data_IF_681857797222
#
_entry.id   IF_681857797222
#
_cell.length_a   1.000
_cell.length_b   1.000
_cell.length_c   1.000
_cell.angle_alpha   90.00
_cell.angle_beta   90.00
_cell.angle_gamma   90.00
#
_symmetry.space_group_name_H-M   'P 1'
#
loop_
_entity.id
_entity.type
_entity.pdbx_description
1 polymer ?
#
# COMPACT_ATOMS: atom_id res chain seq x y z
N UNK A 1 -10.54 -3.43 6.22
CA UNK A 1 -9.22 -3.16 5.24
C UNK A 1 -8.11 -3.47 6.12
N UNK A 2 -6.82 -4.00 5.67
CA UNK A 2 -5.96 -4.30 6.74
C UNK A 2 -4.66 -4.43 6.02
N UNK A 3 -3.70 -3.45 6.66
CA UNK A 3 -1.95 -3.87 6.19
C UNK A 3 -1.13 -4.42 7.82
N UNK A 4 -0.72 -5.34 6.99
CA UNK A 4 -0.24 -6.43 7.59
C UNK A 4 2.00 -5.91 7.63
N UNK A 5 2.27 -5.31 8.64
CA UNK A 5 3.51 -4.73 8.51
C UNK A 5 4.60 -5.53 8.54
N UNK A 6 5.66 -5.89 7.74
CA UNK A 6 6.20 -7.45 7.75
C UNK A 6 7.84 -6.70 8.08
N UNK A 7 7.94 -5.55 7.68
CA UNK A 7 9.55 -5.72 8.18
C UNK A 7 9.45 -3.84 8.16
N UNK A 8 10.14 -3.35 9.58
CA UNK A 8 10.18 -2.13 10.06
C UNK A 8 11.61 -1.22 10.11
N UNK A 9 12.71 -2.28 9.56
CA UNK A 9 13.72 -1.69 9.44
C UNK A 9 14.47 -1.04 8.05
N UNK A 10 15.11 0.77 8.66
CA UNK A 10 16.26 0.92 7.29
C UNK A 10 17.05 0.45 6.50
N UNK A 11 17.47 0.13 5.83
CA UNK A 11 18.26 -0.44 5.00
C UNK A 11 19.04 -1.89 5.29
N UNK A 12 19.38 -2.28 6.22
CA UNK A 12 19.68 -3.45 6.52
C UNK A 12 18.81 -4.29 7.75
N UNK A 13 18.54 -5.34 7.95
CA UNK A 13 17.92 -6.09 8.85
C UNK A 13 18.57 -5.98 10.43
N UNK A 14 18.33 -5.96 11.06
CA UNK A 14 18.66 -6.18 12.71
C UNK A 14 18.11 -7.45 13.48
N UNK A 15 18.85 -8.17 14.40
CA UNK A 15 18.46 -9.07 15.34
C UNK A 15 16.64 -9.11 15.29
N UNK A 16 16.47 -8.13 15.71
CA UNK A 16 14.54 -7.66 16.08
C UNK A 16 13.92 -7.47 14.66
N UNK A 17 14.73 -6.37 13.74
CA UNK A 17 13.66 -6.19 12.62
C UNK A 17 14.33 -6.25 11.21
N UNK A 18 13.48 -6.72 10.27
CA UNK A 18 13.70 -6.58 8.94
C UNK A 18 13.04 -5.45 8.08
N UNK A 19 14.15 -5.74 7.13
CA UNK A 19 14.11 -4.51 5.78
C UNK A 19 12.74 -4.78 5.15
N UNK A 20 12.19 -3.24 4.54
CA UNK A 20 10.79 -3.06 4.05
C UNK A 20 10.02 -4.06 3.46
N UNK A 21 8.75 -4.21 3.82
CA UNK A 21 8.35 -5.01 3.56
C UNK A 21 6.38 -5.10 4.17
N UNK A 22 5.53 -4.89 3.31
CA UNK A 22 4.44 -4.93 3.80
C UNK A 22 2.98 -5.49 2.78
N UNK A 23 1.84 -5.79 3.75
CA UNK A 23 1.04 -6.45 2.96
C UNK A 23 -0.66 -5.65 3.10
N UNK A 24 -0.84 -5.41 2.28
CA UNK A 24 -2.38 -4.48 2.14
C UNK A 24 -3.34 -6.01 1.18
N UNK A 25 -4.34 -6.02 2.97
CA UNK A 25 -5.57 -6.91 2.27
C UNK A 25 -6.40 -6.48 2.56
N UNK A 26 -7.76 -6.83 1.58
CA UNK A 26 -8.63 -6.28 1.40
C UNK A 26 -9.58 -7.81 0.59
N UNK A 27 -11.30 -7.24 0.67
CA UNK A 27 -12.06 -8.21 0.20
C UNK A 27 -11.77 -8.31 -1.64
N UNK A 28 -11.32 -7.14 -2.73
CA UNK A 28 -11.23 -7.43 -3.91
C UNK A 28 -9.37 -8.27 -3.77
N UNK A 29 -8.55 -8.21 -2.99
CA UNK A 29 -7.49 -8.90 -3.25
C UNK A 29 -6.20 -7.90 -1.94
N UNK A 30 -4.99 -9.26 -2.37
CA UNK A 30 -3.67 -8.34 -1.68
C UNK A 30 -2.78 -7.55 -2.64
N UNK A 31 -2.24 -6.72 -2.30
CA UNK A 31 -1.27 -5.88 -2.35
C UNK A 31 -0.06 -6.14 -1.72
N UNK A 32 1.01 -6.03 -2.25
CA UNK A 32 2.24 -6.51 -1.51
C UNK A 32 2.94 -4.82 -2.26
N UNK A 33 3.31 -4.16 -0.87
CA UNK A 33 4.07 -2.87 -0.52
C UNK A 33 5.51 -3.64 -0.42
N UNK A 34 6.43 -3.16 -1.23
CA UNK A 34 7.87 -3.26 -1.10
C UNK A 34 8.08 -4.94 -0.73
N UNK A 35 9.14 -5.62 -1.20
CA UNK A 35 9.69 -6.70 -0.97
C UNK A 35 10.90 -6.87 -0.66
N UNK A 36 11.83 -6.45 0.03
CA UNK A 36 13.25 -6.36 0.95
C UNK A 36 13.34 -7.72 1.05
N UNK A 37 14.65 -7.40 1.30
CA UNK A 37 15.28 -9.31 1.83
C UNK A 37 14.67 -9.74 2.84
N UNK A 38 14.72 -11.03 2.91
CA UNK A 38 13.89 -11.96 3.59
C UNK A 38 12.25 -12.02 3.59
N UNK A 39 11.80 -10.71 2.54
CA UNK A 39 9.86 -10.20 2.78
C UNK A 39 9.45 -11.73 3.08
N UNK A 40 10.14 -12.86 1.49
CA UNK A 40 9.86 -14.69 1.87
C UNK A 40 8.98 -14.90 2.89
N UNK A 41 10.16 -15.25 3.48
CA UNK A 41 9.93 -15.83 5.30
C UNK A 41 9.23 -15.17 5.67
N UNK A 42 8.94 -13.69 5.71
CA UNK A 42 8.19 -13.07 7.19
C UNK A 42 6.44 -13.21 6.32
N UNK A 43 6.73 -13.06 4.92
CA UNK A 43 4.98 -13.50 4.56
C UNK A 43 4.93 -14.60 4.82
N UNK A 44 5.52 -15.75 5.29
CA UNK A 44 4.76 -17.34 5.24
C UNK A 44 4.90 -17.45 6.91
N UNK A 45 5.76 -16.96 7.31
CA UNK A 45 5.68 -16.90 9.24
C UNK A 45 3.92 -15.95 9.69
N UNK A 46 4.06 -14.62 8.96
CA UNK A 46 2.44 -13.98 9.24
C UNK A 46 1.19 -14.65 8.73
N UNK A 47 1.56 -15.53 7.51
CA UNK A 47 0.69 -16.49 7.13
C UNK A 47 0.41 -17.61 7.76
N UNK A 48 1.41 -18.32 8.47
CA UNK A 48 1.15 -19.25 9.57
C UNK A 48 0.55 -19.15 10.40
N UNK A 49 0.95 -18.20 11.45
CA UNK A 49 0.54 -17.39 12.84
C UNK A 49 -0.87 -16.50 12.16
N UNK A 50 -1.64 -16.07 11.64
CA UNK A 50 -3.07 -16.32 10.49
C UNK A 50 -3.44 -17.55 10.60
N UNK A 51 -3.11 -18.42 10.09
CA UNK A 51 -3.79 -20.20 10.46
C UNK A 51 -3.81 -19.95 11.73
N UNK A 52 -3.13 -19.67 12.46
CA UNK A 52 -3.25 -20.25 14.24
C UNK A 52 -4.43 -20.10 14.75
N UNK A 53 -4.42 -18.27 14.46
CA UNK A 53 -6.08 -17.46 14.25
C UNK A 53 -7.00 -17.63 14.05
N UNK A 54 -7.11 -18.51 13.11
CA UNK A 54 -8.71 -19.00 12.42
C UNK A 54 -8.78 -17.97 11.13
N UNK A 55 -7.93 -16.97 10.92
CA UNK A 55 -7.35 -15.89 9.89
C UNK A 55 -6.96 -16.15 9.07
N UNK A 56 -7.30 -17.42 8.28
CA UNK A 56 -5.88 -17.79 6.91
C UNK A 56 -6.55 -17.36 5.64
N UNK A 57 -7.17 -16.43 5.36
CA UNK A 57 -7.70 -16.12 4.39
C UNK A 57 -6.92 -14.61 3.92
N UNK A 58 -6.66 -14.19 5.06
CA UNK A 58 -5.91 -12.59 4.94
C UNK A 58 -4.90 -12.68 4.14
N UNK A 59 -3.88 -13.51 4.23
CA UNK A 59 -2.81 -13.58 3.76
C UNK A 59 -2.80 -14.90 2.24
N UNK A 60 -3.62 -15.40 1.60
CA UNK A 60 -3.26 -16.02 0.61
C UNK A 60 -2.81 -15.68 -0.87
N UNK A 61 -1.81 -16.61 -0.85
CA UNK A 61 -0.72 -16.28 -2.33
C UNK A 61 -1.76 -15.76 -3.29
N UNK A 62 -3.01 -17.03 -3.57
CA UNK A 62 -3.45 -16.88 -4.87
C UNK A 62 -4.81 -15.36 -4.67
N UNK A 63 -4.39 -14.62 -3.84
CA UNK A 63 -5.26 -13.41 -3.81
C UNK A 63 -4.38 -12.28 -4.07
N UNK A 64 -3.16 -12.25 -4.30
CA UNK A 64 -2.45 -11.49 -4.69
C UNK A 64 -2.35 -11.02 -5.95
N UNK A 65 -3.05 -9.58 -6.36
CA UNK A 65 -3.12 -9.22 -7.26
C UNK A 65 -1.99 -8.15 -7.99
N UNK A 66 -1.42 -7.67 -6.94
CA UNK A 66 -0.04 -6.60 -6.98
C UNK A 66 0.93 -6.45 -6.22
N UNK A 67 2.08 -6.01 -6.99
CA UNK A 67 2.91 -5.86 -5.63
C UNK A 67 3.53 -4.33 -6.29
N UNK A 68 3.60 -3.67 -5.62
CA UNK A 68 4.24 -1.90 -5.71
C UNK A 68 4.95 -1.66 -4.86
N UNK A 69 6.07 -1.42 -5.69
CA UNK A 69 6.95 -1.01 -5.27
C UNK A 69 7.79 0.56 -5.11
N UNK A 70 7.95 0.98 -3.89
CA UNK A 70 7.96 2.44 -3.76
C UNK A 70 8.91 2.84 -4.29
N UNK A 71 9.93 2.23 -4.33
CA UNK A 71 11.67 2.31 -5.17
C UNK A 71 12.53 1.17 -5.52
N UNK A 72 13.56 1.88 -5.54
CA UNK A 72 14.47 0.61 -6.02
C UNK A 72 16.19 -0.01 -5.64
N UNK A 73 15.58 0.52 -4.23
CA UNK A 73 16.85 0.21 -3.31
C UNK A 73 16.47 -1.20 -2.49
N UNK A 74 17.36 -1.79 -2.50
CA UNK A 74 17.57 -3.43 -1.96
C UNK A 74 16.92 -3.23 -1.15
N UNK A 75 16.69 -2.88 -0.20
CA UNK A 75 15.86 -2.97 1.12
C UNK A 75 14.44 -2.75 0.84
N UNK A 76 14.14 -2.48 0.06
CA UNK A 76 12.91 -2.96 -0.59
C UNK A 76 12.61 -3.88 -1.91
N UNK A 77 13.30 -4.01 -2.62
CA UNK A 77 13.24 -5.06 -3.67
C UNK A 77 13.86 -6.54 -3.65
N UNK A 78 14.95 -6.67 -3.00
CA UNK A 78 16.12 -7.90 -2.96
C UNK A 78 15.39 -9.20 -2.69
N UNK A 79 14.41 -9.01 -1.77
CA UNK A 79 13.51 -10.29 -1.80
C UNK A 79 11.88 -10.94 -2.32
N UNK A 80 11.83 -9.54 -3.80
CA UNK A 80 10.85 -9.98 -4.94
C UNK A 80 11.40 -10.99 -5.60
N UNK A 81 12.29 -11.10 -6.39
CA UNK A 81 12.55 -12.56 -6.95
C UNK A 81 12.57 -13.25 -6.43
N UNK A 82 12.84 -13.83 -5.32
CA UNK A 82 12.43 -15.58 -4.49
C UNK A 82 11.17 -15.51 -4.06
N UNK A 83 10.59 -14.22 -3.75
CA UNK A 83 8.71 -14.52 -3.35
C UNK A 83 8.27 -14.47 -5.00
N UNK A 84 8.32 -13.67 -5.89
CA UNK A 84 7.76 -14.25 -7.21
C UNK A 84 8.30 -15.58 -7.69
N UNK A 85 9.16 -16.59 -7.59
CA UNK A 85 9.57 -17.92 -7.45
C UNK A 85 8.70 -18.47 -6.54
N UNK A 86 8.46 -18.41 -5.17
CA UNK A 86 7.44 -18.69 -4.26
C UNK A 86 6.43 -19.15 -4.54
N UNK A 87 5.59 -18.16 -5.29
CA UNK A 87 4.69 -18.07 -5.91
C UNK A 87 4.45 -19.35 -6.79
N UNK A 88 5.51 -19.40 -7.78
CA UNK A 88 5.27 -19.74 -9.14
C UNK A 88 5.51 -21.51 -8.52
N UNK A 89 6.26 -21.86 -7.55
CA UNK A 89 6.53 -23.31 -6.98
C UNK A 89 4.95 -23.44 -5.52
N UNK A 90 4.11 -22.87 -5.39
CA UNK A 90 3.25 -22.66 -4.90
C UNK A 90 2.22 -23.05 -6.30
N UNK A 91 2.48 -23.03 -7.03
CA UNK A 91 1.51 -23.11 -9.20
C UNK A 91 0.78 -22.14 -8.83
N UNK A 92 0.67 -20.80 -8.98
CA UNK A 92 0.48 -19.84 -9.08
C UNK A 92 0.09 -19.69 -11.05
N UNK A 93 -1.33 -19.46 -11.26
CA UNK A 93 -1.29 -19.45 -12.53
C UNK A 93 -2.03 -17.97 -12.95
N UNK A 94 -2.75 -16.97 -11.71
CA UNK A 94 -3.10 -16.18 -12.41
C UNK A 94 -2.20 -14.91 -12.55
N UNK A 95 -2.57 -13.64 -13.33
CA UNK A 95 -1.24 -12.79 -13.61
C UNK A 95 -0.84 -11.95 -12.10
N UNK A 96 0.31 -11.50 -12.27
CA UNK A 96 0.31 -10.63 -10.94
C UNK A 96 0.97 -9.24 -11.79
N UNK A 97 0.60 -8.40 -11.21
CA UNK A 97 1.01 -6.78 -11.54
C UNK A 97 2.46 -6.08 -11.03
N UNK A 98 3.18 -5.90 -11.57
CA UNK A 98 4.26 -5.09 -10.84
C UNK A 98 4.28 -3.95 -10.72
N UNK A 99 4.05 -2.89 -10.01
CA UNK A 99 4.06 -0.91 -10.05
C UNK A 99 5.30 -0.76 -9.72
N UNK A 100 6.17 0.19 -10.12
CA UNK A 100 7.12 1.16 -9.94
C UNK A 100 7.31 2.50 -9.91
N UNK A 101 7.70 2.95 -9.35
CA UNK A 101 8.42 4.82 -9.56
C UNK A 101 9.26 4.50 -10.85
N UNK A 102 9.42 5.45 -11.87
CA UNK A 102 10.39 5.63 -12.69
C UNK A 102 10.43 7.37 -13.40
N UNK A 103 11.78 7.41 -13.47
CA UNK A 103 11.66 9.33 -14.11
C UNK A 103 11.43 9.52 -15.53
N UNK A 104 10.78 10.61 -15.93
CA UNK A 104 10.87 11.04 -16.90
C UNK A 104 11.66 10.83 -18.10
N UNK A 105 12.84 10.92 -17.85
CA UNK A 105 13.84 10.62 -18.66
C UNK A 105 13.83 9.38 -19.43
N UNK A 106 14.01 8.23 -18.49
CA UNK A 106 13.82 6.95 -18.53
C UNK A 106 12.51 6.36 -19.64
N UNK A 107 11.45 6.99 -19.12
CA UNK A 107 10.16 6.96 -19.53
C UNK A 107 10.43 7.50 -21.55
N UNK A 108 11.10 8.72 -21.64
CA UNK A 108 11.69 9.31 -23.03
C UNK A 108 12.39 8.38 -23.90
N UNK A 109 13.27 7.69 -23.17
CA UNK A 109 14.38 6.69 -23.68
C UNK A 109 13.45 5.84 -23.57
N UNK A 110 12.86 5.24 -23.24
CA UNK A 110 11.62 3.78 -24.08
C UNK A 110 10.98 4.08 -25.21
N UNK A 111 10.49 5.27 -24.97
CA UNK A 111 9.41 5.57 -25.96
C UNK A 111 10.07 6.14 -27.41
N UNK A 112 11.43 6.39 -27.22
CA UNK A 112 12.38 6.12 -28.45
C UNK A 112 12.88 4.86 -28.92
N UNK A 113 13.57 4.34 -27.78
CA UNK A 113 14.02 3.17 -28.40
C UNK A 113 13.96 2.12 -27.91
N UNK A 114 12.53 1.29 -27.07
CA UNK A 114 11.86 0.93 -26.52
C UNK A 114 12.18 -0.07 -25.77
N UNK A 115 12.09 -1.05 -25.05
CA UNK A 115 12.87 -1.74 -23.69
C UNK A 115 14.53 -2.09 -23.42
N UNK A 116 15.05 -2.41 -25.05
CA UNK A 116 16.24 -2.48 -24.67
C UNK A 116 16.83 -1.11 -25.10
N UNK A 117 16.52 0.30 -24.78
CA UNK A 117 16.86 1.54 -24.62
C UNK A 117 18.01 1.59 -23.50
N UNK A 118 19.29 1.84 -24.23
CA UNK A 118 20.23 2.63 -23.86
C UNK A 118 20.00 3.61 -22.64
N UNK A 119 20.13 3.56 -21.11
CA UNK A 119 20.03 4.49 -20.25
C UNK A 119 21.05 5.36 -20.27
N UNK A 120 20.44 6.95 -20.02
CA UNK A 120 21.47 7.97 -19.37
C UNK A 120 22.63 7.53 -18.51
N UNK A 121 23.63 8.33 -18.43
CA UNK A 121 24.64 7.55 -17.69
C UNK A 121 25.35 8.03 -16.30
N UNK A 122 24.09 8.50 -16.03
CA UNK A 122 23.22 9.43 -14.80
C UNK A 122 22.34 8.07 -14.10
N UNK A 123 22.19 7.36 -14.54
CA UNK A 123 20.81 6.89 -14.03
C UNK A 123 20.97 5.68 -12.99
N UNK A 124 20.53 6.07 -11.99
CA UNK A 124 20.88 5.57 -10.31
C UNK A 124 21.05 3.82 -10.84
N UNK A 125 21.53 3.00 -10.19
CA UNK A 125 21.75 2.04 -10.03
C UNK A 125 20.57 1.19 -9.44
N UNK A 126 20.06 1.85 -8.46
CA UNK A 126 19.07 1.56 -8.15
C UNK A 126 17.22 1.80 -8.86
N UNK A 127 17.58 2.36 -10.11
CA UNK A 127 16.40 2.33 -11.18
C UNK A 127 15.88 1.07 -11.31
N UNK A 128 14.59 1.05 -11.27
CA UNK A 128 13.83 -0.32 -11.46
C UNK A 128 13.59 -1.19 -12.85
N UNK A 129 13.71 -0.39 -13.79
CA UNK A 129 14.62 -0.99 -15.15
C UNK A 129 15.45 -1.41 -15.39
N UNK A 130 16.80 -0.97 -14.45
CA UNK A 130 18.00 -1.71 -14.20
C UNK A 130 17.83 -2.85 -13.58
N UNK A 131 16.78 -3.10 -12.35
CA UNK A 131 17.52 -4.22 -11.43
C UNK A 131 15.51 -5.31 -12.33
N UNK A 132 14.68 -4.56 -13.23
CA UNK A 132 14.19 -5.79 -13.95
C UNK A 132 14.91 -6.23 -14.77
N UNK A 133 16.00 -5.68 -15.68
CA UNK A 133 16.71 -6.11 -16.90
C UNK A 133 17.83 -6.85 -16.09
N UNK A 134 18.35 -6.81 -14.88
CA UNK A 134 19.14 -7.77 -14.29
C UNK A 134 18.74 -9.06 -14.03
N UNK A 135 17.48 -8.84 -13.45
CA UNK A 135 16.50 -9.99 -12.58
C UNK A 135 16.38 -10.97 -14.12
N UNK A 136 16.19 -10.74 -14.90
CA UNK A 136 15.85 -11.41 -16.04
C UNK A 136 17.35 -11.60 -16.91
N UNK A 137 18.09 -11.20 -16.67
CA UNK A 137 19.51 -11.56 -16.73
C UNK A 137 20.63 -12.81 -15.97
N UNK A 138 19.80 -13.31 -15.05
CA UNK A 138 20.51 -14.10 -14.08
C UNK A 138 19.70 -15.00 -14.34
N UNK A 139 19.11 -15.67 -15.76
CA UNK A 139 19.08 -17.13 -16.08
C UNK A 139 17.75 -17.93 -15.74
N UNK A 140 17.29 -18.19 -16.86
CA UNK A 140 16.12 -19.45 -16.81
C UNK A 140 15.16 -19.54 -15.66
N UNK A 141 15.57 -18.76 -14.53
CA UNK A 141 14.33 -19.32 -13.46
C UNK A 141 13.77 -17.95 -13.64
N UNK A 142 13.97 -16.32 -13.43
CA UNK A 142 13.22 -15.33 -13.66
C UNK A 142 12.35 -15.11 -15.01
N UNK A 143 12.83 -15.86 -15.90
CA UNK A 143 12.26 -15.74 -17.21
C UNK A 143 11.00 -16.82 -17.28
N UNK A 144 10.95 -17.62 -16.54
CA UNK A 144 9.93 -18.94 -16.16
C UNK A 144 9.09 -19.29 -15.72
N UNK A 145 8.54 -18.44 -14.57
CA UNK A 145 7.73 -18.10 -13.64
C UNK A 145 6.47 -19.34 -13.69
N UNK A 146 6.00 -19.36 -14.87
CA UNK A 146 4.57 -20.23 -14.64
C UNK A 146 3.57 -19.57 -14.47
N UNK A 147 3.38 -18.25 -14.71
CA UNK A 147 2.44 -17.15 -14.65
C UNK A 147 3.07 -15.72 -15.37
N UNK A 148 1.48 -15.21 -15.68
CA UNK A 148 2.02 -13.55 -16.36
C UNK A 148 2.26 -12.61 -15.35
N UNK A 149 3.57 -12.12 -15.35
CA UNK A 149 3.54 -10.74 -14.92
C UNK A 149 4.09 -9.62 -15.83
N UNK A 150 2.93 -8.68 -15.39
CA UNK A 150 2.89 -7.18 -15.96
C UNK A 150 3.54 -6.75 -15.36
N UNK A 151 4.56 -5.65 -15.93
CA UNK A 151 5.52 -4.50 -15.29
C UNK A 151 5.13 -3.50 -15.88
N UNK A 152 4.62 -2.42 -14.62
CA UNK A 152 4.65 -0.99 -14.82
C UNK A 152 5.33 0.05 -14.07
N UNK A 153 6.24 0.94 -15.15
CA UNK A 153 6.44 1.34 -14.45
C UNK A 153 6.46 2.85 -15.03
N UNK A 154 6.32 4.31 -13.72
CA UNK A 154 5.93 5.21 -14.65
C UNK A 154 6.36 6.41 -13.28
N UNK A 155 6.27 7.34 -14.22
CA UNK A 155 5.95 8.91 -13.14
C UNK A 155 4.88 9.44 -12.67
N UNK A 156 4.73 9.20 -10.95
CA UNK A 156 3.53 9.29 -10.28
C UNK A 156 3.10 10.96 -10.37
N UNK A 157 4.55 11.83 -11.05
CA UNK A 157 4.59 13.05 -11.15
C UNK A 157 3.49 13.76 -12.56
N UNK A 158 3.97 13.22 -13.37
CA UNK A 158 3.34 13.82 -14.77
C UNK A 158 2.27 12.62 -15.27
N UNK A 159 1.76 11.67 -14.13
CA UNK A 159 1.14 10.90 -15.00
C UNK A 159 1.03 9.53 -15.84
N UNK A 160 2.56 9.80 -16.53
CA UNK A 160 2.98 8.46 -17.57
C UNK A 160 3.51 7.00 -16.89
N UNK A 161 3.16 6.22 -17.65
CA UNK A 161 3.10 4.55 -17.60
C UNK A 161 3.38 4.05 -18.62
N UNK A 162 4.27 3.45 -18.23
CA UNK A 162 4.90 2.13 -19.70
C UNK A 162 4.40 0.80 -19.00
N UNK A 163 3.98 -0.02 -20.01
CA UNK A 163 3.18 -2.02 -19.20
C UNK A 163 4.84 -2.68 -20.44
N UNK A 164 5.22 -3.05 -19.89
CA UNK A 164 5.59 -4.48 -20.57
C UNK A 164 5.13 -5.69 -19.95
N UNK A 165 5.30 -6.66 -20.43
CA UNK A 165 5.49 -8.18 -20.07
C UNK A 165 6.82 -8.99 -20.31
N UNK A 166 6.59 -9.97 -19.49
CA UNK A 166 8.14 -10.89 -19.57
C UNK A 166 8.22 -11.28 -20.78
N UNK A 167 9.45 -11.32 -21.37
CA UNK A 167 9.86 -11.04 -23.34
C UNK A 167 9.10 -10.04 -23.92
N UNK A 168 8.28 -9.82 -23.19
CA UNK A 168 7.48 -8.41 -24.61
C UNK A 168 8.43 -7.57 -25.22
N UNK A 169 8.19 -7.41 -26.67
CA UNK A 169 8.67 -6.41 -27.44
C UNK A 169 8.65 -5.24 -27.62
N UNK A 170 7.13 -5.18 -27.25
CA UNK A 170 6.23 -3.88 -27.35
C UNK A 170 5.83 -3.30 -26.16
N UNK A 171 5.78 -2.39 -25.51
CA UNK A 171 5.40 -1.27 -24.40
C UNK A 171 4.45 -1.00 -24.84
N UNK A 172 3.39 -1.03 -23.89
CA UNK A 172 1.95 -0.13 -23.74
C UNK A 172 1.59 0.85 -22.74
N UNK A 173 1.43 2.13 -23.62
CA UNK A 173 1.67 3.64 -22.72
C UNK A 173 0.40 3.64 -22.26
N UNK A 174 0.20 4.24 -20.88
CA UNK A 174 -0.91 4.99 -20.51
C UNK A 174 -0.51 6.39 -20.09
N UNK A 175 -1.78 7.38 -19.98
CA UNK A 175 -1.40 8.05 -19.30
C UNK A 175 -2.06 8.52 -18.06
N UNK A 176 -2.55 7.52 -17.23
CA UNK A 176 -2.71 6.83 -16.34
C UNK A 176 -2.03 5.67 -15.35
N UNK A 177 -2.01 5.61 -14.27
CA UNK A 177 -1.82 4.23 -13.88
C UNK A 177 -2.97 2.83 -13.76
N UNK A 178 -3.15 2.09 -14.16
CA UNK A 178 -3.85 1.20 -14.57
C UNK A 178 -4.12 0.89 -13.20
N UNK A 179 -5.61 0.00 -12.93
CA UNK A 179 -6.06 -0.17 -11.86
C UNK A 179 -5.72 -1.99 -11.39
N UNK A 180 -5.77 -2.37 -10.57
CA UNK A 180 -5.51 -4.05 -10.67
C UNK A 180 -7.01 -4.19 -11.04
N UNK A 181 -7.31 -5.02 -12.02
CA UNK A 181 -8.52 -5.69 -12.37
C UNK A 181 -9.60 -6.09 -11.33
N UNK A 182 -9.24 -6.75 -10.41
CA UNK A 182 -10.06 -7.34 -9.12
C UNK A 182 -10.14 -5.90 -8.47
N UNK A 183 -10.34 -4.77 -8.64
CA UNK A 183 -10.21 -3.35 -7.82
C UNK A 183 -11.49 -2.46 -7.77
N UNK A 184 -12.67 -2.84 -7.64
CA UNK A 184 -14.24 -1.99 -8.03
C UNK A 184 -14.11 -1.05 -6.96
N UNK A 185 -13.88 -1.52 -5.57
CA UNK A 185 -14.11 -0.52 -4.52
C UNK A 185 -12.71 0.10 -3.93
N UNK A 186 -11.93 -0.40 -4.34
CA UNK A 186 -10.43 -0.01 -4.04
C UNK A 186 -9.59 0.49 -5.34
N UNK A 187 -9.13 1.26 -4.67
CA UNK A 187 -7.69 1.84 -5.52
C UNK A 187 -6.36 1.79 -4.85
N UNK A 188 -5.69 1.64 -5.43
CA UNK A 188 -4.26 2.26 -5.42
C UNK A 188 -3.69 3.25 -6.15
N UNK A 189 -3.14 4.30 -5.59
CA UNK A 189 -2.60 5.59 -6.47
C UNK A 189 -1.08 5.58 -5.49
N UNK A 190 -0.61 5.75 -6.83
CA UNK A 190 0.82 6.17 -6.51
C UNK A 190 1.00 7.79 -6.02
N UNK A 191 1.76 8.29 -5.30
CA UNK A 191 1.93 9.73 -4.70
C UNK A 191 3.69 9.86 -4.65
N UNK A 192 4.31 11.11 -5.54
CA UNK A 192 5.08 11.69 -5.82
C UNK A 192 5.94 11.90 -4.54
N UNK A 193 6.90 11.33 -3.97
CA UNK A 193 8.19 11.88 -2.78
C UNK A 193 9.60 12.09 -3.71
N UNK A 194 10.01 12.71 -2.49
CA UNK A 194 11.34 13.07 -2.76
C UNK A 194 12.53 11.89 -1.93
N UNK A 195 13.05 11.34 -2.95
CA UNK A 195 14.49 10.41 -2.43
C UNK A 195 15.17 10.51 -3.36
N UNK A 196 16.52 9.53 -2.94
CA UNK A 196 17.67 9.82 -3.96
C UNK A 196 17.92 8.98 -5.23
N UNK A 197 16.50 8.74 -5.17
CA UNK A 197 16.29 8.23 -6.95
C UNK A 197 14.83 7.99 -7.30
N UNK A 198 13.99 7.41 -7.68
CA UNK A 198 12.65 7.55 -8.63
C UNK A 198 11.71 7.14 -7.56
N UNK A 199 11.20 7.77 -6.66
CA UNK A 199 10.41 6.93 -5.56
C UNK A 199 8.69 7.53 -5.48
N UNK A 200 7.88 7.07 -5.06
CA UNK A 200 6.40 7.19 -4.49
C UNK A 200 5.75 6.56 -3.21
N UNK A 201 5.11 7.31 -2.65
CA UNK A 201 4.36 6.71 -1.89
C UNK A 201 3.38 6.14 -2.27
N UNK A 202 2.39 5.04 -1.85
CA UNK A 202 1.55 3.74 -1.80
C UNK A 202 -0.11 4.39 -1.26
N UNK A 203 -0.91 5.20 -1.50
CA UNK A 203 -2.29 5.33 -1.20
C UNK A 203 -3.67 4.23 -1.22
N UNK A 204 -3.64 3.42 -0.60
CA UNK A 204 -5.11 2.55 -1.02
C UNK A 204 -6.16 3.04 -0.59
N UNK A 205 -7.46 3.50 -1.47
CA UNK A 205 -8.41 3.67 -1.02
C UNK A 205 -9.25 2.90 -1.30
N UNK A 206 -9.91 2.74 -0.30
CA UNK A 206 -11.51 2.72 -0.63
C UNK A 206 -12.70 3.45 -0.57
N UNK A 207 -13.52 3.07 -1.56
CA UNK A 207 -14.12 3.76 -2.04
C UNK A 207 -15.48 4.28 -0.91
N UNK A 208 -16.33 5.38 -0.56
CA UNK A 208 -17.81 5.34 0.18
C UNK A 208 -18.16 4.11 -0.64
N UNK A 209 -19.10 4.11 0.83
CA UNK A 209 -20.56 2.50 -0.44
C UNK A 209 -21.31 3.55 0.49
N UNK A 210 -22.75 3.43 -0.14
CA UNK A 210 -23.65 3.61 0.23
C UNK A 210 -24.14 2.14 1.25
N UNK A 211 -25.21 3.22 2.37
CA UNK A 211 -25.43 2.09 3.24
C UNK A 211 -25.89 0.56 3.16
N UNK A 212 -26.63 -0.10 3.82
CA UNK A 212 -27.04 -1.19 3.93
C UNK A 212 -28.35 -1.13 3.22
N UNK A 213 -29.03 -1.91 2.66
CA UNK A 213 -30.41 -1.84 2.20
C UNK A 213 -31.19 -1.73 3.31
N UNK A 214 -32.41 -1.16 3.77
CA UNK A 214 -33.41 -1.70 5.08
C UNK A 214 -33.91 -2.60 4.61
N UNK A 215 -34.02 -4.09 4.77
CA UNK A 215 -34.95 -4.65 4.44
C UNK A 215 -36.57 -4.84 4.86
N UNK A 216 -36.20 -4.82 6.79
CA UNK A 216 -37.08 -4.53 7.45
C UNK A 216 -37.88 -3.47 7.47
N UNK A 217 -37.25 -2.16 6.86
CA UNK A 217 -38.27 -0.66 6.42
C UNK A 217 -38.86 -0.87 5.00
N UNK A 218 -38.61 -1.87 4.27
CA UNK A 218 -39.04 -2.05 3.18
C UNK A 218 -40.34 -3.54 2.86
N UNK A 219 -40.18 -4.13 4.13
CA UNK A 219 -41.12 -5.40 4.32
C UNK A 219 -42.22 -4.35 4.97
N UNK A 220 -41.87 -3.25 6.07
CA UNK A 220 -43.03 -2.55 6.23
C UNK A 220 -43.92 -1.53 5.62
N UNK A 221 -42.96 -1.34 4.91
CA UNK A 221 -43.84 -0.27 3.38
C UNK A 221 -44.33 -1.32 2.64
N UNK A 222 -44.36 -2.26 2.70
CA UNK A 222 -45.31 -3.20 2.00
C UNK A 222 -44.46 -3.74 0.47
N UNK A 223 -43.19 -3.07 -0.01
CA UNK A 223 -42.97 -3.28 -1.41
C UNK A 223 -42.44 -4.78 -1.47
N UNK A 224 -42.74 -4.92 -2.83
CA UNK A 224 -42.36 -6.27 -3.80
C UNK A 224 -41.01 -6.30 -3.79
N UNK A 225 -40.52 -7.72 -4.90
CA UNK A 225 -38.93 -7.21 -5.07
C UNK A 225 -38.44 -6.72 -6.25
N UNK A 226 -39.16 -6.70 -6.98
CA UNK A 226 -38.57 -5.27 -8.13
C UNK A 226 -38.79 -3.80 -7.61
N UNK A 227 -39.65 -3.68 -7.03
CA UNK A 227 -39.85 -2.37 -6.26
C UNK A 227 -38.30 -2.21 -5.23
N UNK A 228 -38.15 -3.84 -4.64
CA UNK A 228 -36.97 -3.52 -3.53
C UNK A 228 -35.29 -3.80 -4.40
N UNK A 229 -35.61 -4.02 -5.33
CA UNK A 229 -34.35 -3.98 -6.37
C UNK A 229 -34.27 -2.24 -6.67
N UNK A 230 -35.40 -1.76 -7.41
CA UNK A 230 -35.06 -0.64 -7.43
C UNK A 230 -34.65 0.46 -6.70
N UNK A 231 -35.26 0.36 -5.54
CA UNK A 231 -35.08 1.10 -4.12
C UNK A 231 -33.10 0.90 -3.77
N UNK A 232 -32.70 -0.32 -4.12
CA UNK A 232 -31.64 -1.12 -3.57
C UNK A 232 -30.22 -0.27 -4.58
N UNK A 233 -30.75 -0.03 -5.68
CA UNK A 233 -30.01 0.01 -6.82
C UNK A 233 -29.56 1.96 -6.83
N UNK A 234 -30.57 2.20 -5.46
CA UNK A 234 -30.71 4.12 -5.60
C UNK A 234 -31.70 4.69 -6.56
N UNK A 235 -32.73 4.35 -7.43
CA UNK A 235 -33.43 4.39 -7.82
C UNK A 235 -34.99 4.80 -7.14
N UNK A 236 -35.44 6.17 -7.11
CA UNK A 236 -36.65 6.26 -6.32
C UNK A 236 -37.63 5.81 -7.04
N UNK A 237 -38.78 5.59 -6.04
CA UNK A 237 -40.24 5.01 -6.69
C UNK A 237 -40.70 5.87 -6.93
N UNK A 238 -42.01 5.91 -7.46
CA UNK A 238 -43.14 6.61 -7.90
C UNK A 238 -44.51 5.14 -8.02
N UNK A 239 -45.43 5.62 -6.94
CA UNK A 239 -46.27 4.92 -6.66
C UNK A 239 -47.43 5.59 -7.08
N UNK A 240 -48.28 4.32 -7.67
CA UNK A 240 -49.68 5.06 -8.81
C UNK A 240 -50.60 6.22 -7.45
N UNK A 241 -50.29 6.31 -6.50
CA UNK A 241 -51.27 7.41 -5.79
C UNK A 241 -50.29 8.65 -6.01
N UNK A 242 -48.67 8.81 -6.49
CA UNK A 242 -48.21 9.90 -6.38
C UNK A 242 -47.42 10.40 -5.49
N UNK A 243 -47.41 8.78 -4.44
CA UNK A 243 -45.90 8.76 -3.91
C UNK A 243 -44.57 8.83 -3.76
N UNK A 244 -44.12 9.80 -3.72
CA UNK A 244 -42.45 9.17 -4.48
C UNK A 244 -41.61 8.28 -3.04
N UNK A 245 -41.51 7.28 -3.36
CA UNK A 245 -40.61 6.58 -2.14
C UNK A 245 -39.03 7.03 -2.46
N UNK A 246 -38.12 7.61 -1.43
CA UNK A 246 -36.75 7.97 -1.66
C UNK A 246 -36.10 7.07 -1.44
N UNK A 247 -35.20 6.14 -2.50
CA UNK A 247 -33.92 5.31 -2.14
C UNK A 247 -33.29 5.20 -0.85
N UNK A 248 -32.66 7.00 -0.24
CA UNK A 248 -31.95 7.25 0.54
C UNK A 248 -32.51 6.74 1.33
N UNK A 249 -34.14 6.89 2.00
CA UNK A 249 -34.98 6.37 3.11
C UNK A 249 -35.17 4.83 3.35
N UNK A 250 -34.58 3.99 2.34
CA UNK A 250 -34.30 2.79 2.84
C UNK A 250 -32.92 2.24 2.60
N UNK A 251 -31.98 3.10 2.78
CA UNK A 251 -30.71 2.85 3.41
C UNK A 251 -30.33 3.33 4.94
N UNK A 252 -29.22 2.22 5.50
CA UNK A 252 -28.77 3.13 6.59
C UNK A 252 -27.56 4.14 6.07
N UNK A 253 -26.96 4.52 6.95
CA UNK A 253 -25.67 5.71 6.95
C UNK A 253 -24.90 5.28 5.93
N UNK A 254 -24.09 5.98 4.65
CA UNK A 254 -23.44 5.75 4.49
C UNK A 254 -21.93 4.98 4.82
N UNK A 255 -21.46 4.51 4.35
CA UNK A 255 -19.79 3.78 4.77
C UNK A 255 -18.75 5.06 4.39
N UNK A 256 -17.86 5.14 5.30
CA UNK A 256 -17.47 6.40 4.92
C UNK A 256 -15.70 5.97 3.76
N UNK A 257 -15.42 7.11 2.82
CA UNK A 257 -14.19 6.93 2.21
C UNK A 257 -13.24 6.29 3.20
N UNK A 258 -12.08 5.20 3.34
CA UNK A 258 -11.11 5.43 3.84
C UNK A 258 -9.65 4.99 3.53
N UNK A 259 -8.52 5.43 3.94
CA UNK A 259 -7.51 4.82 3.24
C UNK A 259 -6.33 4.90 3.86
N UNK A 260 -5.41 3.83 3.26
CA UNK A 260 -3.91 3.64 4.32
C UNK A 260 -2.98 4.44 3.06
N UNK A 261 -2.03 5.24 3.37
CA UNK A 261 -0.75 5.57 2.73
C UNK A 261 0.42 5.21 3.24
N UNK A 262 0.97 4.22 2.61
CA UNK A 262 2.64 4.08 2.90
C UNK A 262 3.46 5.11 2.13
N UNK A 263 4.75 5.40 2.76
CA UNK A 263 5.68 6.53 2.56
C UNK A 263 6.12 6.21 1.34
N UNK A 264 7.19 4.51 1.85
CA UNK A 264 8.15 4.37 1.39
C UNK A 264 9.20 5.61 2.09
N UNK A 265 10.66 5.42 1.50
CA UNK A 265 11.85 6.34 1.91
C UNK A 265 11.40 7.43 1.54
N UNK A 266 11.47 9.00 2.08
CA UNK A 266 11.29 10.22 1.40
C UNK A 266 11.49 11.57 2.27
N UNK A 267 12.49 12.25 2.42
CA UNK A 267 12.70 13.30 2.81
C UNK A 267 11.48 13.86 3.00
N UNK A 268 11.37 14.69 4.59
CA UNK A 268 10.48 15.37 4.69
C UNK A 268 9.75 16.43 3.75
N UNK A 269 8.42 16.15 3.72
CA UNK A 269 7.74 16.93 2.64
C UNK A 269 6.20 16.68 2.81
N UNK A 270 5.64 17.87 1.98
CA UNK A 270 4.00 17.76 1.90
C UNK A 270 3.88 16.71 0.79
N UNK A 271 3.36 15.60 1.15
CA UNK A 271 2.90 14.44 -0.36
C UNK A 271 1.34 14.59 -0.39
N UNK A 272 1.03 14.63 -2.00
CA UNK A 272 -0.11 15.36 -2.53
C UNK A 272 -1.21 13.95 -2.23
N UNK A 273 -1.94 13.99 -0.92
CA UNK A 273 -2.72 12.61 -0.77
C UNK A 273 -4.47 12.89 -1.50
N UNK A 274 -4.92 11.92 -1.55
CA UNK A 274 -6.53 11.81 -2.21
C UNK A 274 -7.23 11.64 -0.47
N UNK A 275 -7.86 12.99 0.43
CA UNK A 275 -8.71 12.58 1.26
C UNK A 275 -9.42 11.26 1.06
N UNK A 276 -10.19 10.92 2.38
CA UNK A 276 -9.56 10.71 3.63
C UNK A 276 -7.94 10.05 3.70
N UNK A 277 -6.79 10.76 4.64
CA UNK A 277 -5.96 10.04 4.46
C UNK A 277 -6.61 9.60 6.20
N UNK A 278 -6.81 7.91 6.51
CA UNK A 278 -7.24 7.77 7.79
C UNK A 278 -6.10 7.08 8.70
N UNK A 279 -4.59 6.64 7.62
CA UNK A 279 -3.61 5.95 8.83
C UNK A 279 -2.68 6.65 7.26
N UNK A 280 -1.42 7.17 7.89
CA UNK A 280 -0.26 7.04 7.26
C UNK A 280 0.83 6.22 8.31
N UNK A 281 1.34 5.22 7.25
CA UNK A 281 2.37 4.83 7.89
C UNK A 281 3.60 5.05 7.21
N UNK A 282 4.63 6.02 7.89
CA UNK A 282 5.56 6.68 7.48
C UNK A 282 7.04 6.37 8.46
N UNK A 283 7.98 6.68 7.06
CA UNK A 283 9.13 6.43 8.00
C UNK A 283 9.47 7.36 8.83
N UNK A 284 10.59 6.63 9.85
CA UNK A 284 11.38 7.77 10.74
C UNK A 284 12.28 7.28 11.02
N UNK A 285 13.43 6.79 9.86
CA UNK A 285 14.09 6.67 9.76
C UNK A 285 15.17 7.32 10.60
N UNK A 286 15.64 8.63 10.68
CA UNK A 286 16.15 8.92 11.91
C UNK A 286 15.27 10.25 13.28
N UNK A 287 16.02 10.27 14.15
CA UNK A 287 15.49 11.58 15.41
C UNK A 287 16.30 12.70 14.69
N UNK A 288 15.73 13.64 15.48
CA UNK A 288 16.23 15.21 15.31
C UNK A 288 17.55 15.25 15.58
N UNK A 289 18.20 14.74 16.58
CA UNK A 289 19.51 14.87 16.75
C UNK A 289 20.25 14.47 15.60
N UNK A 290 19.71 13.70 14.47
CA UNK A 290 20.38 13.12 13.22
C UNK A 290 19.68 13.74 11.57
N UNK A 291 19.12 14.95 12.57
CA UNK A 291 18.33 15.36 11.27
C UNK A 291 19.28 16.04 9.74
N UNK A 292 20.41 17.01 9.60
CA UNK A 292 21.25 16.85 9.13
C UNK A 292 21.75 15.64 8.00
N UNK A 293 21.87 14.60 8.84
CA UNK A 293 21.82 13.32 7.93
C UNK A 293 20.31 12.62 6.93
N UNK A 294 19.08 12.96 8.22
CA UNK A 294 17.70 12.97 7.24
C UNK A 294 18.03 14.14 5.92
N UNK A 295 18.04 14.75 6.12
CA UNK A 295 18.09 16.05 4.86
C UNK A 295 19.39 15.65 3.92
N UNK A 296 20.62 14.79 4.47
CA UNK A 296 21.89 14.30 3.38
C UNK A 296 21.23 13.12 2.38
N UNK A 297 20.22 12.20 3.30
CA UNK A 297 20.23 11.44 2.52
C UNK A 297 18.68 10.68 2.27
N UNK A 298 18.34 12.12 2.33
CA UNK A 298 16.60 12.27 1.81
C UNK A 298 15.88 11.31 2.30
N UNK A 299 15.94 11.22 3.75
CA UNK A 299 15.26 10.81 4.96
C UNK A 299 14.51 11.61 5.34
N UNK A 300 13.33 11.31 6.65
CA UNK A 300 12.99 11.85 7.38
C UNK A 300 13.11 11.49 9.15
N UNK A 301 12.90 12.42 9.90
CA UNK A 301 13.01 12.20 11.29
C UNK A 301 11.44 11.56 11.51
N UNK A 302 11.42 11.73 12.74
CA UNK A 302 10.15 11.16 13.59
C UNK A 302 9.15 12.24 13.43
N UNK A 303 10.24 13.89 13.99
CA UNK A 303 8.97 15.14 13.70
C UNK A 303 8.95 15.12 12.21
N UNK A 304 9.40 15.03 11.50
CA UNK A 304 9.42 15.18 9.52
C UNK A 304 8.23 14.32 9.56
N UNK A 305 8.01 13.09 10.04
CA UNK A 305 7.05 12.08 9.56
C UNK A 305 5.87 13.26 10.50
N UNK A 306 5.44 13.70 11.63
CA UNK A 306 4.22 13.97 12.21
C UNK A 306 4.16 15.40 11.62
N UNK A 307 5.31 15.74 10.95
CA UNK A 307 4.39 17.21 10.10
C UNK A 307 4.18 17.05 8.82
N UNK A 308 4.32 15.62 8.31
CA UNK A 308 3.89 15.33 6.80
C UNK A 308 2.17 14.90 7.45
N UNK A 309 2.35 14.20 8.41
CA UNK A 309 0.85 13.60 8.96
C UNK A 309 -0.15 14.95 9.37
N UNK A 310 -0.02 16.03 9.64
CA UNK A 310 -0.11 16.80 9.83
C UNK A 310 -1.00 18.21 8.24
N UNK A 311 0.18 18.27 7.49
CA UNK A 311 -0.06 18.53 6.17
C UNK A 311 -0.99 17.52 5.41
N UNK A 312 -1.07 16.31 5.33
CA UNK A 312 -2.14 15.95 4.50
C UNK A 312 -3.24 15.61 5.56
N UNK A 313 -3.63 16.09 6.83
CA UNK A 313 -4.74 15.53 7.63
C UNK A 313 -5.18 14.08 7.82
N UNK A 314 -3.88 13.35 7.69
CA UNK A 314 -3.85 12.37 8.58
C UNK A 314 -4.34 11.87 10.14
N UNK A 315 -5.63 11.15 10.09
CA UNK A 315 -6.45 10.75 11.37
C UNK A 315 -5.30 10.12 12.07
N UNK A 316 -4.58 9.15 11.71
CA UNK A 316 -3.42 8.35 12.57
C UNK A 316 -2.27 8.14 11.83
N UNK A 317 -0.88 8.21 12.91
CA UNK A 317 0.45 8.29 12.09
C UNK A 317 1.15 6.95 12.84
N UNK A 318 1.49 6.12 11.82
CA UNK A 318 2.35 4.70 12.27
C UNK A 318 3.70 5.33 11.67
N UNK A 319 4.45 5.22 12.34
CA UNK A 319 6.27 5.40 12.62
C UNK A 319 6.92 3.90 12.13
N UNK A 320 7.35 3.85 11.00
CA UNK A 320 8.14 2.79 10.58
C UNK A 320 9.50 3.10 10.13
N UNK A 321 10.00 2.03 9.71
CA UNK A 321 11.33 1.85 9.11
C UNK A 321 12.76 3.07 9.26
N UNK A 322 13.01 2.18 10.72
CA UNK A 322 13.72 2.62 11.57
C UNK A 322 14.77 2.44 11.33
N UNK A 323 15.91 3.13 11.60
CA UNK A 323 17.82 2.60 11.48
C UNK A 323 17.91 2.03 12.51
N UNK A 324 18.97 1.29 12.41
CA UNK A 324 19.31 0.23 13.35
C UNK A 324 20.61 1.23 14.77
N UNK A 325 20.29 2.61 14.70
CA UNK A 325 20.67 3.21 15.61
C UNK A 325 19.75 3.77 16.98
N UNK A 326 18.44 3.80 15.95
CA UNK A 326 17.46 4.08 17.34
C UNK A 326 16.89 2.51 17.90
N UNK A 327 17.29 2.23 18.62
CA UNK A 327 17.09 0.95 19.42
C UNK A 327 15.55 0.84 20.02
N UNK A 328 15.00 1.93 20.25
CA UNK A 328 13.94 1.95 20.49
C UNK A 328 13.25 3.06 20.25
N UNK A 329 11.77 2.18 19.55
CA UNK A 329 11.07 3.26 18.50
C UNK A 329 10.13 4.14 19.53
N UNK A 330 10.15 3.62 20.65
CA UNK A 330 9.52 4.82 21.71
C UNK A 330 10.08 5.90 21.75
N UNK A 331 11.35 6.14 21.23
CA UNK A 331 12.09 7.67 21.04
C UNK A 331 11.28 7.98 20.09
N UNK A 332 11.07 7.37 19.01
CA UNK A 332 10.52 8.06 17.59
C UNK A 332 9.05 8.49 17.80
N UNK A 333 8.45 7.90 18.86
CA UNK A 333 7.15 8.12 19.49
C UNK A 333 7.10 9.64 19.89
N UNK A 334 7.95 9.52 20.94
CA UNK A 334 7.88 10.49 22.00
C UNK A 334 8.88 11.68 20.90
N UNK A 335 9.38 11.67 20.36
CA UNK A 335 9.52 12.71 19.17
C UNK A 335 8.46 13.07 18.28
N UNK A 336 7.67 12.54 17.71
CA UNK A 336 6.45 12.99 16.89
C UNK A 336 5.25 13.70 17.69
N UNK A 337 5.30 13.03 19.18
CA UNK A 337 4.24 13.77 20.02
C UNK A 337 4.08 15.28 20.63
N UNK A 338 5.94 15.17 20.20
CA UNK A 338 5.68 16.80 20.43
C UNK A 338 5.39 17.86 19.18
N UNK A 339 5.02 16.83 18.10
CA UNK A 339 4.83 18.11 17.13
C UNK A 339 3.37 17.65 17.06
N UNK A 340 2.89 16.37 16.83
CA UNK A 340 1.23 16.43 16.77
C UNK A 340 0.46 16.74 17.94
N UNK A 341 0.10 17.55 17.52
CA UNK A 341 -1.15 17.93 19.09
C UNK A 341 -2.12 16.78 19.10
N UNK A 342 -2.73 16.39 20.50
CA UNK A 342 -3.73 15.86 20.94
C UNK A 342 -4.51 14.67 19.85
N UNK A 343 -4.93 15.71 18.44
CA UNK A 343 -6.12 14.85 18.27
C UNK A 343 -5.83 13.86 16.95
N UNK A 344 -4.43 13.41 17.38
CA UNK A 344 -3.72 12.35 16.28
C UNK A 344 -3.49 10.81 16.91
N UNK A 345 -4.18 9.56 16.17
CA UNK A 345 -3.37 8.33 16.92
C UNK A 345 -1.83 8.66 16.56
N UNK A 346 -1.19 7.89 17.27
CA UNK A 346 0.22 7.86 17.02
C UNK A 346 0.91 6.31 17.68
N UNK A 347 1.50 5.79 16.68
CA UNK A 347 2.41 4.37 17.01
C UNK A 347 3.50 4.23 16.39
N UNK A 348 4.72 3.40 16.69
CA UNK A 348 5.24 3.07 16.15
C UNK A 348 4.77 1.52 15.87
N UNK A 349 5.81 0.85 14.58
CA UNK A 349 5.31 -0.56 14.05
C UNK A 349 6.81 -1.48 14.38
N UNK A 350 5.98 -2.84 14.87
CA UNK A 350 7.30 -3.51 14.92
C UNK A 350 6.73 -4.93 13.58
N UNK A 351 7.94 -5.74 13.50
CA UNK A 351 7.41 -6.56 12.42
C UNK A 351 6.66 -7.56 12.09
N UNK A 352 5.27 -7.77 11.89
CA UNK A 352 4.49 -8.35 12.26
C UNK A 352 2.95 -8.04 12.69
N UNK A 353 3.62 -6.37 12.83
CA UNK A 353 2.03 -5.48 13.34
C UNK A 353 0.96 -5.18 12.38
N UNK A 354 -0.04 -5.28 12.73
CA UNK A 354 -1.31 -5.33 11.99
C UNK A 354 -2.42 -4.16 11.99
N UNK A 355 -2.51 -3.09 11.10
CA UNK A 355 -3.34 -1.63 11.15
C UNK A 355 -4.56 -2.45 10.48
N UNK A 356 -5.72 -2.53 10.90
CA UNK A 356 -7.34 -2.89 10.64
C UNK A 356 -8.16 -1.58 10.64
N UNK A 357 -8.57 -1.16 9.59
CA UNK A 357 -9.72 -0.02 9.27
C UNK A 357 -10.70 -0.63 9.14
N UNK A 358 -11.85 -0.83 9.79
CA UNK A 358 -13.20 -1.55 9.57
C UNK A 358 -14.10 -0.85 8.67
N UNK A 359 -15.69 -1.30 8.51
CA UNK A 359 -16.31 -0.80 7.61
C UNK A 359 -16.71 0.73 8.20
N UNK A 360 -16.66 1.19 9.32
CA UNK A 360 -17.02 2.23 9.92
C UNK A 360 -16.07 3.47 9.80
N UNK A 361 -14.74 2.80 9.52
CA UNK A 361 -13.50 3.73 9.66
C UNK A 361 -12.96 3.63 10.72
N UNK A 362 -13.31 2.93 12.15
CA UNK A 362 -12.51 2.46 13.11
C UNK A 362 -11.41 1.84 12.79
N UNK A 363 -10.33 2.80 13.34
CA UNK A 363 -8.61 1.85 13.38
C UNK A 363 -8.75 1.34 14.58
N UNK A 364 -8.53 -0.40 14.21
CA UNK A 364 -7.10 -0.64 15.60
C UNK A 364 -5.79 -1.26 15.32
N UNK A 365 -5.25 -0.88 15.48
CA UNK A 365 -3.46 -1.16 15.76
C UNK A 365 -3.71 -2.89 16.56
N UNK A 366 -3.22 -4.07 16.13
CA UNK A 366 -3.00 -5.13 16.39
C UNK A 366 -1.06 -5.09 16.49
N UNK A 367 -0.73 -5.18 17.51
CA UNK A 367 0.33 -5.36 18.05
C UNK A 367 0.93 -6.99 18.07
N UNK A 368 2.22 -7.42 17.58
CA UNK A 368 2.36 -8.80 17.18
C UNK A 368 2.92 -9.31 18.74
N UNK A 369 2.79 -10.38 19.23
CA UNK A 369 3.29 -11.10 20.95
C UNK A 369 3.91 -12.23 20.53
N UNK A 370 3.91 -13.12 20.99
CA UNK A 370 4.64 -14.18 20.79
C UNK A 370 3.28 -15.41 20.86
N UNK A 371 2.68 -15.33 21.36
CA UNK A 371 1.08 -16.06 20.98
C UNK A 371 -0.14 -15.06 20.35
N UNK A 372 0.34 -14.33 19.17
CA UNK A 372 -1.07 -13.84 18.20
C UNK A 372 -0.67 -12.42 18.42
N UNK A 373 -1.45 -11.87 18.39
CA UNK A 373 -1.50 -9.95 18.61
C UNK A 373 -2.53 -9.49 19.51
N UNK A 374 -1.69 -8.55 20.40
CA UNK A 374 -3.04 -7.74 21.17
C UNK A 374 -3.27 -6.02 20.31
N UNK A 375 -4.55 -6.14 20.92
CA UNK A 375 -4.75 -4.70 20.69
C UNK A 375 -4.44 -3.74 21.17
N UNK A 376 -3.70 -2.53 20.38
CA UNK A 376 -3.44 -1.62 20.75
C UNK A 376 -4.28 -0.44 20.65
N UNK A 377 -4.55 0.48 21.41
CA UNK A 377 -5.70 1.74 20.89
C UNK A 377 -4.21 3.10 20.43
N UNK A 378 -4.72 3.00 19.78
CA UNK A 378 -4.23 4.29 19.15
C UNK A 378 -5.17 5.68 19.89
N UNK A 379 -4.41 5.87 20.94
CA UNK A 379 -5.03 6.95 22.14
C UNK A 379 -5.12 8.12 21.46
N UNK A 380 -5.79 8.88 21.17
CA UNK A 380 -5.71 10.66 20.89
C UNK A 380 -5.26 11.26 22.23
N UNK A 381 -3.94 11.52 21.90
CA UNK A 381 -3.42 12.02 23.32
C UNK A 381 -3.14 13.40 22.97
#
# INVERSE_FOLDING_TARGET
>A
MELHILGTASARPTSTRSVSGSVFSCQEGLVVIDAGEGFQMRYSKQRSRLKQENEPALLRPNRIVAVALTHGHLDHTWGLLPFLQTLSLDGRQQPLVVYGPTSNVILDALEANGIDAKLPEDTPSAELLNQYRSWFSLGGTAGHLGYPIRWLLGDPQSGRWVEFADNAKNLVWHDSMPQPEAFTSFRIDPISTSHSVPSCAWQLLRKERKGAFDRDKATLAGLNQDERKQLSEGIDLERDNGDILHASHFRGPAKPATSIVVSGDTAEQSIQTTPPVTVLVHEATFLNDASDKASEHLHSTASGAARTALQCNAEHLILTHFSARIRDAEEAVSEAKEVLSGAHGLASANDGDRVRIDDDGAVTMLKRTDNGWTQHNLSHH
#
